data_IF_447640772456
#
_entry.id   IF_447640772456
#
_cell.length_a   1.000
_cell.length_b   1.000
_cell.length_c   1.000
_cell.angle_alpha   90.00
_cell.angle_beta   90.00
_cell.angle_gamma   90.00
#
_symmetry.space_group_name_H-M   'P 1'
#
loop_
_entity.id
_entity.type
_entity.pdbx_description
1 polymer ?
#
# COMPACT_ATOMS: atom_id res chain seq x y z
N UNK A 1 11.14 21.64 7.30
CA UNK A 1 10.42 20.28 6.64
C UNK A 1 9.81 20.61 4.85
N UNK A 2 9.59 20.21 3.68
CA UNK A 2 9.11 20.40 2.69
C UNK A 2 7.80 20.64 2.94
N UNK A 3 7.48 21.92 2.14
CA UNK A 3 6.00 22.53 2.17
C UNK A 3 4.95 21.56 0.79
N UNK A 4 4.33 20.36 0.83
CA UNK A 4 3.99 19.78 -0.62
C UNK A 4 2.57 20.86 -1.12
N UNK A 5 2.56 21.09 -2.38
CA UNK A 5 1.76 21.88 -2.96
C UNK A 5 0.77 20.73 -4.36
N UNK A 6 -0.17 21.57 -5.02
CA UNK A 6 -0.54 20.90 -5.94
C UNK A 6 0.12 21.22 -7.52
N UNK A 7 1.18 21.47 -6.93
CA UNK A 7 2.04 21.24 -8.33
C UNK A 7 3.03 20.28 -7.71
N UNK A 8 3.21 19.30 -6.89
CA UNK A 8 3.81 18.37 -5.83
C UNK A 8 2.56 17.06 -6.59
N UNK A 9 1.87 17.27 -6.73
CA UNK A 9 0.38 16.39 -6.89
C UNK A 9 0.78 15.80 -8.35
N UNK A 10 0.27 14.41 -8.72
CA UNK A 10 -0.27 13.72 -9.76
C UNK A 10 -1.10 15.02 -10.38
N UNK A 11 -1.28 15.06 -11.74
CA UNK A 11 -2.96 15.42 -12.57
C UNK A 11 -3.59 14.43 -12.74
N UNK A 12 -4.18 14.48 -11.99
CA UNK A 12 -5.18 13.50 -11.82
C UNK A 12 -6.21 13.90 -13.16
N UNK A 13 -6.40 12.62 -14.10
CA UNK A 13 -7.40 12.39 -14.84
C UNK A 13 -9.31 12.83 -14.22
N UNK A 14 -9.99 13.22 -14.13
CA UNK A 14 -10.86 13.92 -13.34
C UNK A 14 -11.71 12.85 -12.60
N UNK A 15 -11.01 11.42 -12.09
CA UNK A 15 -11.83 10.03 -11.77
C UNK A 15 -10.74 9.37 -11.18
N UNK A 16 -9.10 10.09 -11.03
CA UNK A 16 -8.52 8.42 -10.54
C UNK A 16 -8.53 8.47 -9.07
N UNK A 17 -9.14 7.33 -8.47
CA UNK A 17 -9.25 7.02 -7.00
C UNK A 17 -8.07 7.20 -6.06
N UNK A 18 -8.62 8.16 -5.12
CA UNK A 18 -6.95 8.52 -3.65
C UNK A 18 -7.36 7.40 -3.42
N UNK A 19 -7.82 6.78 -3.54
CA UNK A 19 -7.98 5.22 -2.72
C UNK A 19 -6.05 4.51 -2.91
N UNK A 20 -5.87 3.49 -2.31
CA UNK A 20 -4.57 3.06 -1.90
C UNK A 20 -3.61 4.23 -2.60
N UNK A 21 -3.85 5.59 -1.68
CA UNK A 21 -2.73 6.79 -2.15
C UNK A 21 -2.12 7.13 -1.22
N UNK A 22 -1.03 7.93 -1.43
CA UNK A 22 -0.58 9.02 -0.65
C UNK A 22 -0.90 10.15 -1.47
N UNK A 23 -1.14 10.54 -0.08
CA UNK A 23 -2.50 12.27 -0.86
C UNK A 23 -1.85 13.14 0.06
N UNK A 24 -1.80 14.51 -0.30
CA UNK A 24 -1.45 15.52 0.63
C UNK A 24 -2.65 16.02 1.11
N UNK A 25 -2.69 16.64 2.51
CA UNK A 25 -3.46 17.53 2.99
C UNK A 25 -2.87 19.05 3.69
N UNK A 26 -3.76 19.92 3.40
CA UNK A 26 -3.04 21.02 3.51
C UNK A 26 -3.55 21.89 4.50
N UNK A 27 -2.12 22.00 4.84
CA UNK A 27 -1.86 23.04 6.50
C UNK A 27 -3.47 23.27 7.63
N UNK A 28 -4.13 24.07 6.57
CA UNK A 28 -5.26 24.91 7.15
C UNK A 28 -6.39 23.57 7.71
N UNK A 29 -6.42 22.22 7.07
CA UNK A 29 -7.13 21.20 8.04
C UNK A 29 -6.44 20.24 9.06
N UNK A 30 -5.19 20.49 9.56
CA UNK A 30 -4.80 19.69 10.39
C UNK A 30 -4.74 21.00 11.70
N UNK A 31 -4.24 20.43 12.49
CA UNK A 31 -4.10 20.84 13.73
C UNK A 31 -2.90 22.11 13.80
N UNK A 32 -3.04 22.79 14.58
CA UNK A 32 -1.95 24.03 14.55
C UNK A 32 -0.61 23.65 14.87
N UNK A 33 -0.22 22.24 15.40
CA UNK A 33 0.97 21.85 15.85
C UNK A 33 1.12 20.49 15.25
N UNK A 34 0.48 20.19 14.53
CA UNK A 34 0.43 19.20 13.73
C UNK A 34 1.36 18.62 12.79
N UNK A 35 2.69 17.64 12.73
CA UNK A 35 3.96 17.90 12.07
C UNK A 35 3.04 16.72 10.67
N UNK A 36 3.57 17.37 9.29
CA UNK A 36 3.56 16.65 8.40
C UNK A 36 2.15 16.98 7.38
N UNK A 37 2.17 16.44 5.78
CA UNK A 37 0.87 16.72 5.27
C UNK A 37 1.08 15.52 4.28
N UNK A 38 1.78 14.21 4.53
CA UNK A 38 1.51 13.23 3.80
C UNK A 38 0.56 12.08 4.35
N UNK A 39 -0.36 11.56 3.84
CA UNK A 39 -1.35 10.68 4.50
C UNK A 39 -1.45 9.51 3.58
N UNK A 40 -1.77 8.65 4.00
CA UNK A 40 -1.95 6.98 2.79
C UNK A 40 -3.39 7.22 3.49
N UNK A 41 -3.97 6.69 2.28
CA UNK A 41 -5.82 6.63 1.80
C UNK A 41 -5.80 5.05 2.05
N UNK A 42 -6.71 4.55 2.93
CA UNK A 42 -7.22 3.23 2.90
C UNK A 42 -8.39 3.18 2.19
N UNK A 43 -9.28 3.93 2.67
CA UNK A 43 -10.56 3.74 2.01
C UNK A 43 -11.27 5.13 1.49
N UNK A 44 -12.40 5.20 1.04
CA UNK A 44 -13.18 6.01 0.38
C UNK A 44 -14.60 5.42 1.35
N UNK A 45 -14.96 6.62 1.67
CA UNK A 45 -16.67 5.96 2.33
C UNK A 45 -17.72 6.93 1.31
N UNK A 46 -18.34 6.48 0.55
CA UNK A 46 -18.90 7.03 -0.55
C UNK A 46 -20.30 7.24 0.15
N UNK A 47 -20.60 8.74 -0.11
CA UNK A 47 -22.34 9.50 0.20
C UNK A 47 -23.34 9.38 -0.69
N UNK A 48 -24.59 9.98 -0.74
CA UNK A 48 -25.29 10.13 -2.16
C UNK A 48 -24.63 10.84 -2.51
N UNK A 49 -23.90 12.20 -2.21
CA UNK A 49 -23.41 12.88 -2.91
C UNK A 49 -22.08 12.89 -2.65
N UNK A 50 -21.08 12.44 -3.96
CA UNK A 50 -20.02 12.29 -3.89
C UNK A 50 -18.86 13.54 -3.71
N UNK A 51 -19.46 14.68 -3.30
CA UNK A 51 -18.57 15.67 -2.46
C UNK A 51 -18.05 15.48 -1.46
N UNK A 52 -19.17 14.75 -0.37
CA UNK A 52 -19.61 14.28 1.03
C UNK A 52 -18.59 13.10 1.15
N UNK A 53 -18.37 12.50 0.04
CA UNK A 53 -17.44 10.95 0.37
C UNK A 53 -16.25 11.56 1.38
N UNK A 54 -15.76 10.67 2.30
CA UNK A 54 -15.51 10.72 3.64
C UNK A 54 -13.76 9.84 3.20
N UNK A 55 -12.35 10.79 2.99
CA UNK A 55 -11.53 9.69 3.29
C UNK A 55 -10.76 9.02 4.57
N UNK A 56 -10.64 7.75 4.54
CA UNK A 56 -10.26 7.09 5.48
C UNK A 56 -8.50 7.01 5.58
N UNK A 57 -7.79 7.76 6.14
CA UNK A 57 -6.32 8.11 6.19
C UNK A 57 -5.38 7.30 7.25
N UNK A 58 -4.54 6.98 7.23
CA UNK A 58 -2.90 7.11 8.31
C UNK A 58 -2.24 8.27 7.77
N UNK A 59 -2.01 8.86 9.10
CA UNK A 59 -0.40 9.47 8.99
C UNK A 59 0.61 9.30 8.84
N UNK A 60 1.27 9.56 7.58
CA UNK A 60 3.02 8.83 7.34
C UNK A 60 3.71 9.80 8.02
N UNK A 61 3.65 10.76 9.30
CA UNK A 61 4.16 11.19 10.35
C UNK A 61 4.17 10.66 11.56
N UNK A 62 2.58 10.01 11.82
CA UNK A 62 2.35 9.44 13.32
C UNK A 62 2.29 8.11 13.31
N UNK A 63 1.78 7.79 12.44
CA UNK A 63 1.17 6.16 12.05
C UNK A 63 -0.52 6.32 12.38
N UNK A 64 -0.94 7.14 13.02
CA UNK A 64 -2.61 7.65 13.86
C UNK A 64 -3.47 7.71 12.20
N UNK A 65 -4.36 6.81 12.56
CA UNK A 65 -5.61 6.84 11.85
C UNK A 65 -6.49 8.51 11.68
N UNK A 66 -6.94 8.52 10.39
CA UNK A 66 -7.37 9.75 10.04
C UNK A 66 -8.38 10.30 9.43
N UNK A 67 -9.35 11.15 9.47
CA UNK A 67 -10.62 10.93 8.62
C UNK A 67 -10.32 12.88 8.48
N UNK A 68 -11.02 12.53 6.73
CA UNK A 68 -11.67 14.36 6.19
C UNK A 68 -12.27 14.31 5.30
N UNK A 69 -12.76 15.13 4.84
CA UNK A 69 -13.74 15.57 3.70
C UNK A 69 -12.68 15.07 2.37
N UNK A 70 -13.40 14.41 0.98
CA UNK A 70 -12.70 13.84 0.42
C UNK A 70 -11.75 15.39 -0.63
N UNK A 71 -12.78 16.04 -0.91
CA UNK A 71 -12.95 17.72 -1.06
C UNK A 71 -11.23 18.50 -0.39
N UNK A 72 -10.91 17.66 1.00
CA UNK A 72 -10.24 19.00 1.77
C UNK A 72 -8.52 18.56 1.29
N UNK A 73 -8.45 17.57 0.63
CA UNK A 73 -7.32 16.61 -0.26
C UNK A 73 -6.73 17.24 -1.20
N UNK A 74 -5.36 18.00 -1.44
CA UNK A 74 -4.91 18.63 -2.32
C UNK A 74 -4.50 17.84 -3.54
N UNK A 75 -4.63 16.43 -3.46
CA UNK A 75 -4.10 15.45 -4.69
C UNK A 75 -3.34 14.55 -4.18
N UNK A 76 -3.21 13.38 -5.14
CA UNK A 76 -2.07 12.34 -4.77
C UNK A 76 -0.80 12.36 -5.20
N UNK A 77 0.19 12.56 -4.01
CA UNK A 77 1.19 12.89 -4.32
C UNK A 77 2.12 12.22 -5.36
N UNK A 78 3.06 12.71 -5.87
CA UNK A 78 4.05 11.34 -6.92
C UNK A 78 5.27 11.10 -5.86
N UNK A 79 5.39 10.08 -6.83
CA UNK A 79 5.71 9.18 -5.49
C UNK A 79 7.33 9.31 -5.97
N UNK A 80 7.73 10.09 -6.67
CA UNK A 80 9.58 10.48 -6.90
C UNK A 80 9.55 11.54 -5.54
N UNK A 81 8.58 11.88 -5.03
CA UNK A 81 9.11 12.83 -4.43
C UNK A 81 8.76 12.52 -2.66
N UNK A 82 8.49 11.08 -2.59
CA UNK A 82 8.03 10.47 -1.39
C UNK A 82 9.62 9.93 -0.47
N UNK A 83 9.24 10.69 1.07
CA UNK A 83 11.38 10.53 1.57
C UNK A 83 10.47 9.18 1.68
N UNK A 84 12.18 8.98 2.71
CA UNK A 84 12.25 7.41 3.40
C UNK A 84 11.55 7.25 4.25
N UNK A 85 11.57 8.08 5.38
CA UNK A 85 10.58 8.47 6.42
C UNK A 85 9.36 7.79 6.33
N UNK A 86 8.50 8.43 5.27
CA UNK A 86 7.11 8.16 5.01
C UNK A 86 7.01 6.92 3.83
N UNK A 87 7.93 6.46 3.48
CA UNK A 87 7.99 4.53 3.08
C UNK A 87 8.25 3.53 4.01
N UNK A 88 9.01 4.40 4.80
CA UNK A 88 9.16 3.11 6.07
C UNK A 88 7.53 3.27 7.08
N UNK A 89 7.33 4.62 7.11
CA UNK A 89 5.76 4.61 7.77
C UNK A 89 4.69 3.79 7.23
N UNK A 90 5.07 3.46 5.81
CA UNK A 90 3.61 3.24 4.57
C UNK A 90 3.80 1.79 4.71
N UNK A 91 5.26 0.88 4.72
CA UNK A 91 5.38 -0.17 4.81
C UNK A 91 5.25 -0.84 6.12
N UNK A 92 4.55 -0.09 6.89
CA UNK A 92 3.92 -0.76 7.87
C UNK A 92 2.43 -1.02 8.13
N UNK A 93 2.01 0.13 6.97
CA UNK A 93 0.02 0.18 7.50
C UNK A 93 -0.09 -1.41 6.59
N UNK A 94 -1.35 -2.08 7.55
CA UNK A 94 -1.73 -3.41 6.83
C UNK A 94 -3.00 -2.54 6.02
N UNK A 95 -3.38 -3.58 4.80
CA UNK A 95 -4.46 -3.35 3.77
C UNK A 95 -5.80 -2.94 4.78
N UNK A 96 -6.34 -2.28 3.99
CA UNK A 96 -7.85 -2.21 4.04
C UNK A 96 -8.91 -3.47 4.61
N UNK A 97 -9.51 -3.77 5.23
CA UNK A 97 -10.53 -4.83 5.49
C UNK A 97 -9.66 -6.06 5.54
N UNK A 98 -7.77 -5.76 5.95
CA UNK A 98 -7.18 -6.73 6.56
C UNK A 98 -8.01 -7.69 7.67
N UNK A 99 -8.11 -8.64 8.42
CA UNK A 99 -8.33 -9.72 9.25
C UNK A 99 -8.06 -9.04 10.88
N UNK A 100 -9.24 -8.77 11.90
CA UNK A 100 -8.14 -8.72 13.10
C UNK A 100 -7.30 -10.04 13.12
N UNK A 101 -6.23 -9.26 13.63
CA UNK A 101 -5.06 -10.56 14.40
C UNK A 101 -5.49 -11.24 15.66
N UNK A 102 -6.02 -11.34 16.40
CA UNK A 102 -6.95 -11.75 17.38
C UNK A 102 -7.39 -13.03 17.40
N UNK A 103 -8.19 -13.33 16.03
CA UNK A 103 -9.16 -14.47 15.59
C UNK A 103 -8.24 -15.32 14.66
N UNK A 104 -7.67 -14.43 13.61
CA UNK A 104 -6.51 -15.00 12.65
C UNK A 104 -5.10 -15.21 12.22
N UNK A 105 -4.90 -15.93 12.62
CA UNK A 105 -3.20 -16.28 12.63
C UNK A 105 -2.61 -15.71 11.23
N UNK A 106 -1.68 -14.93 10.99
CA UNK A 106 -1.18 -14.37 10.00
C UNK A 106 -0.57 -15.90 9.11
N UNK A 107 0.10 -16.12 8.04
CA UNK A 107 0.16 -17.00 6.98
C UNK A 107 1.49 -16.85 6.15
N UNK A 108 1.74 -14.80 6.33
CA UNK A 108 2.33 -14.51 5.33
C UNK A 108 2.93 -13.15 6.36
N UNK A 109 4.39 -12.65 6.11
CA UNK A 109 4.79 -11.23 6.39
C UNK A 109 5.14 -10.68 5.14
N UNK A 110 4.77 -9.35 5.11
CA UNK A 110 5.54 -8.83 4.60
C UNK A 110 6.21 -7.74 4.38
N UNK A 111 7.47 -7.39 3.94
CA UNK A 111 8.52 -6.39 4.34
C UNK A 111 8.47 -5.54 2.77
N UNK A 112 9.02 -3.81 3.46
CA UNK A 112 9.44 -3.44 1.96
C UNK A 112 10.94 -2.62 2.65
N UNK A 113 12.02 -2.63 1.37
CA UNK A 113 12.74 -2.09 1.79
C UNK A 113 13.42 -0.33 0.83
N UNK A 114 13.94 -0.15 1.56
CA UNK A 114 14.35 1.01 0.64
C UNK A 114 15.87 0.78 -0.03
N UNK A 115 16.51 1.60 -1.20
CA UNK A 115 17.47 1.25 -1.85
C UNK A 115 19.14 1.09 -1.68
N UNK A 116 18.97 1.40 -0.04
CA UNK A 116 20.53 0.55 0.78
C UNK A 116 19.53 -0.19 1.55
N UNK A 117 18.57 -1.01 1.72
CA UNK A 117 18.36 -2.42 1.83
C UNK A 117 17.62 -2.01 3.26
N UNK A 118 17.83 -0.93 3.87
CA UNK A 118 16.56 -0.39 5.75
C UNK A 118 15.19 -0.79 4.83
N UNK A 119 14.91 -1.64 6.02
CA UNK A 119 13.44 -1.49 6.14
C UNK A 119 12.77 -1.45 7.57
N UNK A 120 11.08 -1.29 7.72
CA UNK A 120 10.73 -1.07 9.00
C UNK A 120 10.32 -3.18 9.46
N UNK A 121 9.59 -3.15 10.61
CA UNK A 121 9.05 -4.36 11.04
C UNK A 121 8.06 -4.88 10.21
N UNK A 122 8.61 -6.12 10.10
CA UNK A 122 7.13 -6.71 8.75
C UNK A 122 6.01 -6.62 9.26
N UNK A 123 4.72 -6.81 8.31
CA UNK A 123 3.45 -6.99 8.47
C UNK A 123 3.04 -7.91 8.59
N UNK A 124 2.18 -8.48 9.18
CA UNK A 124 1.61 -9.60 9.45
C UNK A 124 0.18 -9.75 8.52
N UNK A 125 0.05 -10.66 7.58
CA UNK A 125 -0.93 -11.10 6.92
C UNK A 125 -1.67 -11.88 7.10
N UNK A 126 -2.91 -12.14 6.98
CA UNK A 126 -3.98 -13.44 7.18
C UNK A 126 -3.60 -14.43 6.23
N UNK A 127 -4.07 -14.00 4.95
CA UNK A 127 -4.36 -14.54 3.35
C UNK A 127 -3.63 -14.25 2.34
N UNK A 128 -3.61 -14.57 1.13
CA UNK A 128 -3.03 -14.08 -0.13
C UNK A 128 -4.21 -12.94 -0.69
N UNK A 129 -5.24 -12.80 -0.21
CA UNK A 129 -5.99 -11.85 -0.66
C UNK A 129 -5.23 -10.59 0.19
N UNK A 130 -4.72 -10.30 1.15
CA UNK A 130 -4.04 -9.70 2.48
C UNK A 130 -2.90 -8.67 1.25
N UNK A 131 -2.42 -10.06 0.97
CA UNK A 131 -0.70 -10.62 0.46
C UNK A 131 -1.20 -9.03 -0.71
N UNK A 132 -1.91 -9.75 -1.73
CA UNK A 132 -2.01 -8.53 -2.97
C UNK A 132 -2.78 -7.26 -2.43
N UNK A 133 -3.30 -7.01 -1.56
CA UNK A 133 -3.83 -5.85 -1.21
C UNK A 133 -1.76 -5.08 -1.10
N UNK A 134 -1.65 -5.65 0.39
CA UNK A 134 -0.32 -5.13 0.77
C UNK A 134 0.93 -4.69 -0.31
N UNK A 135 1.06 -5.66 -1.65
CA UNK A 135 2.12 -5.31 -2.59
C UNK A 135 1.38 -4.48 -3.42
N UNK A 136 0.12 -4.48 -3.66
CA UNK A 136 -0.83 -3.37 -4.48
C UNK A 136 -0.57 -1.54 -3.83
N UNK A 137 -0.47 -1.63 -2.51
CA UNK A 137 -0.25 -0.41 -1.85
C UNK A 137 1.42 0.08 -1.70
N UNK A 138 1.97 -0.80 -1.99
CA UNK A 138 3.42 -0.48 -1.74
C UNK A 138 4.43 -0.29 -3.04
N UNK A 139 3.65 -0.87 -4.24
CA UNK A 139 4.64 -1.58 -5.34
C UNK A 139 5.21 -0.06 -5.95
N UNK A 140 4.40 1.13 -5.65
CA UNK A 140 4.76 2.36 -6.53
C UNK A 140 5.39 3.24 -5.61
N UNK A 141 5.53 2.90 -4.52
CA UNK A 141 6.48 3.60 -3.08
C UNK A 141 7.53 3.30 -2.94
N UNK A 142 7.89 1.79 -3.02
CA UNK A 142 8.98 1.40 -2.40
C UNK A 142 9.81 0.76 -3.53
N UNK A 143 11.20 0.77 -3.05
CA UNK A 143 12.24 0.08 -3.88
C UNK A 143 12.86 -1.50 -3.77
N UNK A 144 11.74 -2.00 -2.65
CA UNK A 144 11.61 -3.58 -2.78
C UNK A 144 10.97 -4.44 -2.10
N UNK A 145 9.86 -4.89 -2.37
CA UNK A 145 8.71 -5.82 -1.74
C UNK A 145 9.08 -7.27 -1.70
N UNK A 146 9.34 -7.79 -0.52
CA UNK A 146 9.26 -9.47 0.06
C UNK A 146 8.32 -9.67 0.28
N UNK A 147 7.33 -10.80 0.10
CA UNK A 147 6.65 -12.14 0.96
C UNK A 147 7.00 -12.81 1.69
N UNK A 148 7.59 -13.22 2.50
CA UNK A 148 7.29 -14.43 3.17
C UNK A 148 5.83 -15.49 4.01
N UNK A 149 6.21 -16.72 3.12
CA UNK A 149 5.49 -17.20 4.37
C UNK A 149 5.64 -18.00 5.82
N UNK A 150 4.46 -18.55 6.40
CA UNK A 150 4.96 -18.68 8.26
C UNK A 150 6.45 -19.55 8.29
N UNK A 151 7.04 -19.94 7.02
CA UNK A 151 8.10 -20.86 7.22
C UNK A 151 9.46 -20.21 6.62
N UNK A 152 9.12 -18.45 6.66
CA UNK A 152 10.50 -17.72 5.83
C UNK A 152 11.17 -18.05 4.58
N UNK A 153 9.93 -18.74 3.82
CA UNK A 153 10.10 -18.87 2.54
C UNK A 153 9.67 -17.47 1.85
N UNK A 154 10.71 -17.10 0.68
CA UNK A 154 9.94 -15.98 -0.09
C UNK A 154 9.03 -16.92 -0.95
N UNK A 155 8.02 -16.00 -1.34
CA UNK A 155 6.28 -16.37 -1.90
C UNK A 155 6.25 -15.53 -2.90
N UNK A 156 6.74 -14.43 -3.17
CA UNK A 156 6.46 -13.25 -3.92
C UNK A 156 7.74 -12.07 -3.39
N UNK A 157 8.27 -11.24 -4.69
CA UNK A 157 8.85 -10.25 -4.55
C UNK A 157 8.93 -9.33 -5.50
N UNK A 158 9.41 -8.04 -5.48
CA UNK A 158 8.98 -7.44 -6.65
C UNK A 158 9.87 -5.97 -6.48
N UNK A 159 11.12 -6.12 -7.08
CA UNK A 159 11.48 -4.65 -7.30
C UNK A 159 11.58 -3.60 -8.77
N UNK A 160 11.28 -2.80 -7.76
CA UNK A 160 11.22 -1.46 -8.19
C UNK A 160 9.97 -1.40 -9.07
N UNK A 161 9.17 -1.60 -8.86
CA UNK A 161 7.57 -2.24 -9.08
C UNK A 161 7.41 -3.12 -10.22
N UNK A 162 8.55 -3.90 -10.51
CA UNK A 162 8.41 -5.21 -10.98
C UNK A 162 8.52 -6.77 -10.36
N UNK A 163 7.71 -7.63 -10.50
CA UNK A 163 7.37 -8.25 -10.09
C UNK A 163 9.31 -9.46 -10.89
N UNK A 164 10.06 -9.81 -9.16
CA UNK A 164 11.06 -10.79 -9.79
C UNK A 164 11.07 -11.98 -9.04
N UNK A 165 9.87 -12.46 -8.00
CA UNK A 165 9.28 -14.27 -8.14
C UNK A 165 8.21 -13.75 -7.77
N UNK A 166 7.63 -14.69 -8.17
CA UNK A 166 8.18 -16.04 -8.83
C UNK A 166 8.53 -15.57 -10.27
N UNK A 167 9.56 -16.02 -10.70
CA UNK A 167 9.68 -15.36 -11.94
C UNK A 167 8.57 -16.26 -13.10
N UNK A 168 8.73 -15.23 -14.48
CA UNK A 168 7.76 -15.72 -15.41
C UNK A 168 7.92 -17.52 -15.71
N UNK A 169 9.43 -18.14 -15.79
CA UNK A 169 9.67 -19.23 -16.09
C UNK A 169 8.79 -20.41 -15.71
N UNK A 170 9.39 -19.73 -13.58
CA UNK A 170 8.56 -20.26 -12.81
C UNK A 170 6.97 -20.92 -12.67
N UNK A 171 6.72 -19.57 -12.89
CA UNK A 171 4.69 -19.11 -13.00
C UNK A 171 4.17 -20.69 -14.57
N UNK A 172 4.95 -20.21 -15.93
CA UNK A 172 5.19 -20.77 -17.09
C UNK A 172 4.78 -22.46 -16.66
N UNK A 173 6.04 -22.83 -15.78
CA UNK A 173 6.22 -24.15 -15.35
C UNK A 173 5.16 -24.69 -14.25
N UNK A 174 4.55 -23.78 -13.31
CA UNK A 174 3.51 -24.30 -12.54
C UNK A 174 1.84 -24.34 -13.41
N UNK A 175 1.91 -22.97 -14.64
CA UNK A 175 0.76 -23.28 -15.32
C UNK A 175 0.59 -24.33 -16.16
N UNK A 176 1.68 -25.36 -16.96
CA UNK A 176 1.95 -25.94 -17.32
C UNK A 176 1.42 -27.35 -16.27
N UNK A 177 2.36 -27.60 -15.46
CA UNK A 177 1.78 -29.10 -14.67
C UNK A 177 0.59 -28.64 -14.28
N UNK A 178 0.11 -27.57 -13.47
CA UNK A 178 -1.53 -27.84 -13.78
C UNK A 178 -2.31 -28.46 -14.82
N UNK A 179 -2.51 -28.02 -16.22
CA UNK A 179 -2.91 -28.18 -17.78
C UNK A 179 -2.41 -29.91 -17.34
N UNK A 180 -1.45 -30.74 -17.69
CA UNK A 180 -0.96 -31.69 -17.36
C UNK A 180 -1.63 -32.52 -16.33
N UNK A 181 -1.96 -32.18 -15.32
CA UNK A 181 -2.50 -32.73 -14.20
C UNK A 181 -3.91 -32.46 -13.65
N UNK A 182 -4.56 -32.37 -15.15
CA UNK A 182 -5.98 -32.78 -15.28
C UNK A 182 -6.42 -34.14 -15.29
N UNK A 183 -6.55 -34.59 -13.88
CA UNK A 183 -7.00 -36.10 -14.18
C UNK A 183 -7.73 -36.38 -15.56
N UNK A 184 -7.71 -37.63 -16.56
CA UNK A 184 -9.08 -37.86 -17.12
C UNK A 184 -9.63 -38.71 -15.94
N UNK A 185 -11.00 -38.93 -15.99
CA UNK A 185 -12.02 -39.43 -15.08
C UNK A 185 -11.79 -40.89 -16.26
N UNK A 186 -12.09 -41.63 -15.79
CA UNK A 186 -11.67 -43.18 -16.11
C UNK A 186 -12.76 -43.74 -15.44
#
# INVERSE_FOLDING_TARGET
MQEFTEKDCMQTEKEASIQNRVVVLPSKVLPEHYTGQLFFCTNIQKTENPRHSIAHLVSLSTGEAWHCWNRDVVGVLRPELFGEKERLQLSQIRPFGALDLHGHSPEYSGYSFLPDGRYASGVWLANPEEVWSYVMMQKDYQYRILICDRDDFAVLEMLEGRMIFPDVQSLEQFQQAQKDGGMEMI
#
